data_IF_942005949281
#
_entry.id   IF_942005949281
#
_cell.length_a   1.000
_cell.length_b   1.000
_cell.length_c   1.000
_cell.angle_alpha   90.00
_cell.angle_beta   90.00
_cell.angle_gamma   90.00
#
_symmetry.space_group_name_H-M   'P 1'
#
loop_
_entity.id
_entity.type
_entity.pdbx_description
1 polymer ?
#
# COMPACT_ATOMS: atom_id res chain seq x y z
N UNK A 1 -8.86 8.01 1.28
CA UNK A 1 -8.84 9.40 2.43
C UNK A 1 -7.17 9.43 2.24
N UNK A 2 -6.97 10.57 2.42
CA UNK A 2 -5.39 10.99 2.48
C UNK A 2 -4.96 12.32 3.67
N UNK A 3 -3.56 12.50 4.28
CA UNK A 3 -3.16 13.39 5.01
C UNK A 3 -2.45 14.28 3.99
N UNK A 4 -2.33 15.29 4.06
CA UNK A 4 -1.73 16.41 3.60
C UNK A 4 -0.83 17.43 4.42
N UNK A 5 0.50 17.65 3.89
CA UNK A 5 1.19 18.74 4.83
C UNK A 5 1.98 19.47 3.84
N UNK A 6 1.73 20.48 4.47
CA UNK A 6 3.02 21.86 3.65
C UNK A 6 4.06 22.02 4.55
N UNK A 7 5.05 22.01 3.41
CA UNK A 7 6.38 22.77 3.69
C UNK A 7 6.55 23.98 3.14
N UNK A 8 6.82 25.04 3.65
CA UNK A 8 6.35 26.57 3.37
C UNK A 8 7.76 26.76 2.79
N UNK A 9 9.02 25.98 3.72
CA UNK A 9 10.62 26.51 2.81
C UNK A 9 10.87 26.05 1.63
N UNK A 10 10.36 25.20 1.16
CA UNK A 10 10.59 24.64 -0.22
C UNK A 10 9.29 24.70 -1.09
N UNK A 11 8.45 25.66 -0.66
CA UNK A 11 7.12 25.87 -1.18
C UNK A 11 6.39 24.31 -2.05
N UNK A 12 6.53 23.56 -0.83
CA UNK A 12 5.84 21.96 -1.42
C UNK A 12 4.72 21.99 -0.60
N UNK A 13 3.51 21.38 -1.05
CA UNK A 13 2.33 20.33 -0.85
C UNK A 13 2.91 19.12 -0.91
N UNK A 14 2.52 18.40 0.27
CA UNK A 14 2.55 16.71 0.08
C UNK A 14 1.43 15.86 0.37
N UNK A 15 0.79 15.34 -0.31
CA UNK A 15 -0.06 14.55 -0.33
C UNK A 15 0.28 13.06 -0.26
N UNK A 16 0.63 12.47 1.13
CA UNK A 16 0.22 11.30 1.40
C UNK A 16 -1.04 10.03 2.01
N UNK A 17 -0.87 8.37 2.20
CA UNK A 17 -1.25 8.18 3.00
C UNK A 17 -1.95 8.90 4.38
N UNK A 18 -3.00 8.26 4.66
CA UNK A 18 -3.57 8.74 6.47
C UNK A 18 -2.80 8.33 7.73
N UNK A 19 -2.16 9.42 8.05
CA UNK A 19 -1.24 9.16 9.14
C UNK A 19 -1.69 8.80 10.12
N UNK A 20 -0.59 7.48 10.59
CA UNK A 20 -0.96 6.84 11.63
C UNK A 20 -1.11 7.46 13.20
N UNK A 21 -0.71 8.78 13.30
CA UNK A 21 -1.00 9.60 14.36
C UNK A 21 -1.27 10.89 13.93
N UNK A 22 -1.85 11.53 14.82
CA UNK A 22 -2.16 13.13 14.54
C UNK A 22 -0.86 14.21 14.80
N UNK A 23 -0.85 14.83 13.96
CA UNK A 23 0.50 15.83 13.66
C UNK A 23 -0.73 17.39 13.33
N UNK A 24 -0.34 18.07 14.76
CA UNK A 24 -0.95 19.94 14.62
C UNK A 24 -1.14 20.29 13.18
N UNK A 25 0.19 20.13 12.60
CA UNK A 25 0.74 20.66 10.77
C UNK A 25 0.23 20.11 9.87
N UNK A 26 -0.52 18.92 10.21
CA UNK A 26 -1.16 18.09 8.83
C UNK A 26 -2.87 17.98 8.84
N UNK A 27 -3.67 17.85 7.69
CA UNK A 27 -4.83 17.80 7.68
C UNK A 27 -5.34 16.68 7.00
N UNK A 28 -6.09 15.96 7.78
CA UNK A 28 -7.02 14.99 6.69
C UNK A 28 -7.78 14.91 5.66
N UNK A 29 -7.75 14.67 4.63
CA UNK A 29 -8.83 15.11 3.50
C UNK A 29 -9.32 13.89 2.94
N UNK A 30 -10.73 13.61 2.98
CA UNK A 30 -11.60 13.05 2.14
C UNK A 30 -10.97 12.58 0.90
N UNK A 31 -11.35 11.77 0.11
CA UNK A 31 -10.92 11.23 -1.01
C UNK A 31 -11.37 12.54 -2.28
N UNK A 32 -12.23 13.50 -2.46
CA UNK A 32 -12.90 13.65 -2.85
C UNK A 32 -11.66 15.23 -2.98
N UNK A 33 -11.13 15.51 -1.65
CA UNK A 33 -10.72 16.67 -1.38
C UNK A 33 -9.11 16.15 -1.68
N UNK A 34 -9.10 15.17 -1.32
CA UNK A 34 -7.11 14.94 -1.67
C UNK A 34 -7.53 15.21 -3.09
N UNK A 35 -8.13 14.84 -4.24
CA UNK A 35 -8.32 14.82 -5.58
C UNK A 35 -8.28 16.04 -5.84
N UNK A 36 -9.32 17.03 -5.58
CA UNK A 36 -9.50 18.20 -5.90
C UNK A 36 -8.66 19.25 -5.40
N UNK A 37 -7.62 18.88 -4.35
CA UNK A 37 -6.76 19.94 -3.78
C UNK A 37 -5.53 20.87 -4.75
N UNK A 38 -5.87 21.61 -5.06
CA UNK A 38 -5.29 22.67 -5.46
C UNK A 38 -3.59 23.37 -4.81
N UNK A 39 -2.61 23.41 -5.08
CA UNK A 39 -1.50 23.98 -4.42
C UNK A 39 -1.43 25.59 -4.55
N UNK A 40 -0.92 26.46 -3.44
CA UNK A 40 -0.83 27.86 -4.15
C UNK A 40 0.51 28.17 -5.68
N UNK A 41 0.10 29.12 -6.25
CA UNK A 41 0.96 29.63 -7.40
C UNK A 41 2.17 29.54 -6.98
N UNK A 42 2.98 28.29 -7.91
CA UNK A 42 4.67 28.17 -8.06
C UNK A 42 4.80 27.14 -6.73
N UNK A 43 4.13 26.54 -6.02
CA UNK A 43 4.49 25.54 -5.34
C UNK A 43 4.28 23.97 -6.01
N UNK A 44 5.32 22.80 -5.75
CA UNK A 44 5.46 21.61 -6.25
C UNK A 44 4.03 21.01 -5.45
N UNK A 45 3.30 20.02 -5.84
CA UNK A 45 2.65 19.43 -5.47
C UNK A 45 3.40 17.73 -5.93
N UNK A 46 3.61 17.10 -4.39
CA UNK A 46 3.95 15.80 -4.07
C UNK A 46 3.07 14.20 -3.73
N UNK A 47 2.28 14.06 -4.73
CA UNK A 47 1.35 13.00 -4.27
C UNK A 47 2.18 11.49 -4.33
N UNK A 48 2.23 11.20 -3.13
CA UNK A 48 2.38 9.54 -2.77
C UNK A 48 1.41 8.37 -3.14
N UNK A 49 2.05 7.75 -4.30
CA UNK A 49 1.01 6.66 -4.47
C UNK A 49 0.51 5.69 -3.39
N UNK A 50 -0.46 5.72 -2.88
CA UNK A 50 -0.73 5.43 -1.54
C UNK A 50 -0.71 3.73 -1.98
N UNK A 51 -1.06 3.11 -3.62
CA UNK A 51 -1.00 1.89 -3.85
C UNK A 51 -0.04 1.01 -3.70
N UNK A 52 1.17 0.72 -2.84
CA UNK A 52 1.90 0.27 -2.43
C UNK A 52 1.29 -1.24 -3.00
N UNK A 53 1.27 -1.97 -4.58
CA UNK A 53 1.42 -3.00 -4.62
C UNK A 53 2.04 -3.74 -3.58
N UNK A 54 1.54 -4.90 -3.03
CA UNK A 54 2.23 -5.74 -2.24
C UNK A 54 3.81 -6.66 -3.13
N UNK A 55 4.44 -6.22 -2.21
CA UNK A 55 6.06 -7.31 -3.25
C UNK A 55 5.68 -8.93 -3.75
N UNK A 56 5.79 -8.85 -5.20
CA UNK A 56 5.90 -9.76 -5.54
C UNK A 56 6.67 -10.79 -4.63
N UNK A 57 5.52 -12.47 -4.22
CA UNK A 57 6.06 -13.27 -3.76
C UNK A 57 7.58 -13.70 -3.79
N UNK A 58 8.31 -13.76 -2.63
CA UNK A 58 9.87 -14.35 -3.02
C UNK A 58 9.95 -15.47 -3.51
N UNK A 59 11.38 -15.77 -3.77
CA UNK A 59 11.52 -16.89 -4.32
C UNK A 59 11.29 -18.08 -3.60
N UNK A 60 10.82 -17.80 -1.99
CA UNK A 60 11.03 -18.87 -1.11
C UNK A 60 9.65 -18.98 -0.85
N UNK A 61 9.16 -17.74 -1.07
CA UNK A 61 7.40 -17.95 -0.86
C UNK A 61 6.77 -19.06 -2.32
N UNK A 62 7.34 -19.23 -3.37
CA UNK A 62 6.86 -19.88 -4.00
C UNK A 62 7.73 -20.94 -4.13
N UNK A 63 8.67 -21.14 -3.78
CA UNK A 63 9.13 -22.85 -3.01
C UNK A 63 8.15 -23.81 -2.40
N UNK A 64 7.90 -22.72 -1.47
CA UNK A 64 6.58 -23.23 -0.21
C UNK A 64 5.84 -23.40 -0.87
N UNK A 65 4.93 -22.78 -1.65
CA UNK A 65 3.92 -23.38 -2.40
C UNK A 65 3.82 -24.44 -3.29
N UNK A 66 4.88 -24.56 -3.91
CA UNK A 66 4.93 -26.14 -4.71
C UNK A 66 5.12 -27.07 -3.67
N UNK A 67 5.70 -26.78 -2.84
CA UNK A 67 6.01 -28.02 -1.42
C UNK A 67 4.95 -28.09 -0.69
N UNK A 68 3.97 -27.38 -0.76
CA UNK A 68 2.35 -27.43 -0.21
C UNK A 68 1.71 -28.02 -1.16
N UNK A 69 1.78 -28.17 -2.63
CA UNK A 69 0.93 -28.55 -3.51
C UNK A 69 1.45 -29.80 -3.91
N UNK A 70 2.53 -29.96 -3.51
CA UNK A 70 3.43 -31.76 -3.58
C UNK A 70 2.38 -32.43 -2.37
N UNK A 71 2.33 -31.57 -0.71
CA UNK A 71 2.10 -32.66 -0.45
C UNK A 71 0.80 -33.15 0.05
N UNK A 72 -0.18 -31.73 -0.89
CA UNK A 72 -1.37 -32.10 -1.00
C UNK A 72 -2.16 -33.29 -1.93
N UNK A 73 -1.13 -33.09 -3.23
CA UNK A 73 -1.06 -34.16 -3.88
C UNK A 73 -0.98 -35.72 -3.51
N UNK A 74 0.17 -35.87 -2.75
CA UNK A 74 -0.11 -36.79 -1.85
C UNK A 74 -0.63 -37.54 -1.04
N UNK A 75 -0.97 -36.42 -0.06
CA UNK A 75 -2.79 -36.98 1.00
C UNK A 75 -3.41 -36.76 -0.18
N UNK A 76 -3.57 -36.28 -1.13
CA UNK A 76 -5.43 -37.07 -1.83
C UNK A 76 -4.89 -38.44 -2.84
N UNK A 77 -3.63 -38.62 -3.07
CA UNK A 77 -3.51 -40.15 -3.06
C UNK A 77 -3.52 -41.15 -2.08
N UNK A 78 -3.10 -40.79 -1.00
CA UNK A 78 -3.53 -41.94 0.30
C UNK A 78 -4.62 -41.82 0.62
N UNK A 79 -5.61 -40.84 0.55
CA UNK A 79 -7.25 -41.04 0.83
C UNK A 79 -8.02 -41.59 -0.03
N UNK A 80 -7.45 -41.41 -1.43
CA UNK A 80 -7.76 -42.56 -2.88
C UNK A 80 -7.39 -43.48 -3.11
N UNK A 81 -6.59 -44.10 -1.81
CA UNK A 81 -5.77 -45.53 -1.47
C UNK A 81 -6.02 -46.61 -0.38
N UNK A 82 -7.36 -46.08 0.19
CA UNK A 82 -7.85 -47.10 1.44
C UNK A 82 -9.37 -46.84 1.58
N UNK A 83 -9.92 -47.94 2.45
CA UNK A 83 -9.83 -49.17 1.95
C UNK A 83 -10.66 -49.53 0.67
#
# INVERSE_FOLDING_TARGET
MATLTYDYKDSTVVLGPLATAADPNSYDLCDEHAEHLTAPRGWQVVRLATNFEPAPPSGDDLLALVDAVRRAAEAGRDAQAGP
#
